data_IF_584899881261
#
_entry.id   IF_584899881261
#
_cell.length_a   1.000
_cell.length_b   1.000
_cell.length_c   1.000
_cell.angle_alpha   90.00
_cell.angle_beta   90.00
_cell.angle_gamma   90.00
#
_symmetry.space_group_name_H-M   'P 1'
#
loop_
_entity.id
_entity.type
_entity.pdbx_description
1 polymer ?
#
# COMPACT_ATOMS: atom_id res chain seq x y z
N UNK A 1 -20.04 28.78 85.88
CA UNK A 1 -18.85 27.96 85.23
C UNK A 1 -19.62 26.63 84.40
N UNK A 2 -19.69 26.96 83.62
CA UNK A 2 -20.35 25.32 82.79
C UNK A 2 -19.69 25.53 81.17
N UNK A 3 -18.69 24.77 81.18
CA UNK A 3 -18.02 24.14 79.89
C UNK A 3 -18.54 23.56 78.78
N UNK A 4 -19.38 23.71 77.85
CA UNK A 4 -20.28 22.41 76.48
C UNK A 4 -18.83 22.36 75.87
N UNK A 5 -19.20 20.93 75.73
CA UNK A 5 -18.50 19.92 74.96
C UNK A 5 -18.88 20.12 73.75
N UNK A 6 -18.66 20.44 72.56
CA UNK A 6 -18.84 20.35 71.09
C UNK A 6 -18.64 18.95 70.71
N UNK A 7 -19.68 18.44 70.26
CA UNK A 7 -19.50 16.84 69.35
C UNK A 7 -19.50 17.43 68.26
N UNK A 8 -18.21 17.15 67.58
CA UNK A 8 -17.79 17.07 65.97
C UNK A 8 -18.05 16.05 65.52
N UNK A 9 -19.56 15.76 64.99
CA UNK A 9 -19.93 14.33 63.93
C UNK A 9 -19.47 14.74 62.40
N UNK A 10 -18.32 13.47 61.85
CA UNK A 10 -17.26 13.45 61.15
C UNK A 10 -17.84 12.58 59.97
N UNK A 11 -18.78 13.12 58.91
CA UNK A 11 -19.30 12.63 58.26
C UNK A 11 -18.63 12.18 57.13
N UNK A 12 -17.97 10.62 56.91
CA UNK A 12 -17.12 10.43 56.51
C UNK A 12 -18.14 9.82 55.20
N UNK A 13 -18.06 10.43 54.12
CA UNK A 13 -18.93 10.46 52.78
C UNK A 13 -18.05 9.63 52.12
N UNK A 14 -18.07 8.36 51.89
CA UNK A 14 -17.68 7.50 50.72
C UNK A 14 -17.40 7.97 49.38
N UNK A 15 -16.20 8.29 48.34
CA UNK A 15 -16.10 8.78 47.46
C UNK A 15 -16.25 6.70 47.00
N UNK A 16 -16.95 6.64 46.42
CA UNK A 16 -17.04 5.72 45.42
C UNK A 16 -16.37 5.95 43.83
N UNK A 17 -15.41 5.89 43.50
CA UNK A 17 -14.80 5.78 42.43
C UNK A 17 -15.67 4.87 41.81
N UNK A 18 -16.40 5.17 40.86
CA UNK A 18 -16.83 4.51 39.38
C UNK A 18 -15.82 4.42 38.53
N UNK A 19 -15.02 3.36 38.56
CA UNK A 19 -14.06 3.40 37.68
C UNK A 19 -15.11 2.70 36.40
N UNK A 20 -15.37 3.36 35.28
CA UNK A 20 -16.06 3.85 34.17
C UNK A 20 -14.74 2.69 33.30
N UNK A 21 -14.83 1.17 33.94
CA UNK A 21 -14.16 0.37 32.93
C UNK A 21 -14.96 0.05 31.88
N UNK A 22 -14.39 0.47 30.92
CA UNK A 22 -14.72 0.09 29.53
C UNK A 22 -14.88 -1.31 29.18
N UNK A 23 -15.83 -1.09 28.21
CA UNK A 23 -16.23 -2.63 28.09
C UNK A 23 -15.55 -3.59 27.19
N UNK A 24 -14.63 -3.66 27.76
CA UNK A 24 -13.05 -4.59 27.46
C UNK A 24 -13.96 -6.13 27.70
N UNK A 25 -14.17 -6.56 28.19
CA UNK A 25 -14.61 -7.43 28.40
C UNK A 25 -16.31 -8.07 27.16
N UNK A 26 -17.00 -7.25 26.63
CA UNK A 26 -18.04 -7.57 25.88
C UNK A 26 -16.78 -7.65 24.19
N UNK A 27 -15.95 -6.61 24.03
CA UNK A 27 -15.60 -7.12 22.91
C UNK A 27 -14.83 -8.44 22.62
N UNK A 28 -13.78 -8.69 23.95
CA UNK A 28 -13.42 -10.19 24.15
C UNK A 28 -14.33 -11.34 23.87
N UNK A 29 -15.23 -11.06 24.60
CA UNK A 29 -16.66 -12.12 24.03
C UNK A 29 -17.23 -12.28 22.80
N UNK A 30 -17.19 -11.16 22.02
CA UNK A 30 -17.83 -10.93 20.46
C UNK A 30 -16.57 -11.71 19.99
N UNK A 31 -15.11 -11.62 19.96
CA UNK A 31 -14.31 -12.33 19.01
C UNK A 31 -13.33 -13.94 19.68
N UNK A 32 -14.67 -14.16 20.73
CA UNK A 32 -13.63 -15.69 20.99
C UNK A 32 -15.02 -16.65 20.37
N UNK A 33 -13.69 -17.38 19.79
CA UNK A 33 -14.03 -18.72 19.16
C UNK A 33 -14.77 -18.28 17.43
N UNK A 34 -14.56 -16.78 17.39
CA UNK A 34 -14.84 -16.67 15.64
C UNK A 34 -13.52 -16.47 14.91
N UNK A 35 -14.19 -16.80 13.62
CA UNK A 35 -12.93 -16.62 12.89
C UNK A 35 -13.22 -15.17 11.83
N UNK A 36 -12.07 -14.52 11.67
CA UNK A 36 -11.74 -13.38 10.72
C UNK A 36 -11.66 -14.15 9.47
N UNK A 37 -12.17 -13.52 8.65
CA UNK A 37 -11.59 -13.48 7.13
C UNK A 37 -11.19 -12.29 6.85
N UNK A 38 -9.37 -12.54 6.33
CA UNK A 38 -8.64 -11.71 5.76
C UNK A 38 -8.70 -11.47 4.08
N UNK A 39 -9.44 -10.73 3.65
CA UNK A 39 -9.53 -10.61 2.00
C UNK A 39 -8.23 -10.00 1.82
N UNK A 40 -7.35 -10.50 0.97
CA UNK A 40 -6.09 -10.30 0.30
C UNK A 40 -6.60 -10.17 -1.64
N UNK A 41 -6.48 -9.06 -2.18
CA UNK A 41 -6.64 -8.50 -3.31
C UNK A 41 -6.07 -8.77 -4.70
N UNK A 42 -4.95 -9.37 -4.29
CA UNK A 42 -4.10 -9.81 -5.24
C UNK A 42 -4.27 -11.51 -5.52
N UNK A 43 -3.10 -12.67 -5.96
CA UNK A 43 -3.07 -13.75 -6.93
C UNK A 43 -2.31 -14.59 -4.82
N UNK A 44 -2.42 -15.13 -4.58
CA UNK A 44 -1.54 -16.35 -3.88
C UNK A 44 -0.50 -15.74 -4.29
N UNK A 45 1.22 -16.07 -3.04
CA UNK A 45 2.49 -15.95 -3.78
C UNK A 45 3.18 -14.85 -4.25
N UNK A 46 2.46 -13.24 -4.20
CA UNK A 46 3.08 -11.93 -4.53
C UNK A 46 3.22 -11.06 -3.14
N UNK A 47 3.52 -10.15 -2.80
CA UNK A 47 3.83 -9.67 -2.14
C UNK A 47 2.74 -8.76 -1.25
N UNK A 48 1.75 -8.77 -2.25
CA UNK A 48 0.87 -8.66 -0.95
C UNK A 48 -0.16 -9.45 0.01
N UNK A 49 -0.20 -10.66 -0.80
CA UNK A 49 -0.56 -12.15 -0.12
C UNK A 49 0.55 -12.51 1.14
N UNK A 50 1.94 -12.55 0.85
CA UNK A 50 2.96 -12.90 1.72
C UNK A 50 2.85 -11.71 2.88
N UNK A 51 2.78 -10.46 2.86
CA UNK A 51 2.54 -9.41 3.98
C UNK A 51 1.08 -9.56 4.80
N UNK A 52 0.31 -9.84 3.93
CA UNK A 52 -1.07 -10.07 4.37
C UNK A 52 -1.03 -11.70 5.06
N UNK A 53 -0.52 -12.68 4.84
CA UNK A 53 -0.12 -13.82 6.17
C UNK A 53 0.74 -13.29 7.14
N UNK A 54 1.69 -12.80 7.17
CA UNK A 54 2.68 -12.14 7.87
C UNK A 54 1.45 -11.65 9.46
N UNK A 55 0.44 -11.01 8.84
CA UNK A 55 0.17 -9.90 9.64
C UNK A 55 -1.27 -11.01 10.04
N UNK A 56 -1.53 -11.71 9.17
CA UNK A 56 -3.13 -12.70 9.96
C UNK A 56 -2.31 -13.86 11.05
N UNK A 57 -1.18 -14.29 11.05
CA UNK A 57 -0.93 -14.79 11.72
C UNK A 57 -0.28 -14.41 13.10
N UNK A 58 -0.07 -13.25 13.02
CA UNK A 58 0.03 -12.05 14.34
C UNK A 58 -0.89 -11.45 14.99
N UNK A 59 -1.46 -10.87 14.18
CA UNK A 59 -3.23 -10.42 14.19
C UNK A 59 -4.00 -10.49 15.40
N UNK A 60 -4.00 -12.03 15.41
CA UNK A 60 -5.20 -12.75 16.83
C UNK A 60 -4.83 -12.34 17.67
N UNK A 61 -3.05 -12.83 18.20
CA UNK A 61 -2.82 -11.86 19.64
C UNK A 61 -3.13 -10.79 20.36
N UNK A 62 -2.86 -9.87 19.27
CA UNK A 62 -3.88 -7.97 19.52
C UNK A 62 -5.48 -7.97 19.24
N UNK A 63 -6.17 -8.93 19.27
CA UNK A 63 -7.76 -8.64 19.42
C UNK A 63 -8.48 -9.45 20.16
N UNK A 64 -8.97 -8.55 21.10
CA UNK A 64 -9.62 -9.28 22.00
C UNK A 64 -10.36 -10.68 21.76
N UNK A 65 -10.44 -11.82 22.53
CA UNK A 65 -11.40 -12.82 22.39
C UNK A 65 -10.14 -14.34 21.21
N UNK A 66 -8.82 -13.32 20.82
CA UNK A 66 -7.84 -13.66 20.22
C UNK A 66 -8.74 -14.76 18.85
N UNK A 67 -9.55 -14.07 17.77
CA UNK A 67 -10.01 -15.08 16.75
C UNK A 67 -9.04 -15.46 15.77
N UNK A 68 -9.54 -16.84 15.14
CA UNK A 68 -8.93 -17.21 14.34
C UNK A 68 -8.91 -16.14 13.10
N UNK A 69 -7.78 -16.13 12.43
CA UNK A 69 -7.61 -15.02 11.34
C UNK A 69 -6.95 -16.07 9.94
N UNK A 70 -8.32 -16.03 8.99
CA UNK A 70 -7.91 -17.09 7.73
C UNK A 70 -7.83 -15.81 6.54
N UNK A 71 -6.70 -16.27 5.82
CA UNK A 71 -6.45 -15.23 4.48
C UNK A 71 -7.59 -15.89 3.41
N UNK A 72 -7.93 -14.99 2.69
CA UNK A 72 -8.75 -15.35 1.10
C UNK A 72 -8.52 -14.51 0.06
N UNK A 73 -7.89 -14.83 -0.40
CA UNK A 73 -7.37 -14.23 -1.98
C UNK A 73 -8.18 -13.72 -3.21
N UNK A 74 -8.59 -12.46 -3.10
CA UNK A 74 -9.57 -12.69 -4.11
C UNK A 74 -8.71 -11.34 -5.32
N UNK A 75 -8.23 -11.37 -6.21
CA UNK A 75 -7.63 -11.32 -7.36
C UNK A 75 -8.06 -11.09 -8.48
N UNK A 76 -7.77 -10.47 -9.09
CA UNK A 76 -8.00 -9.86 -10.52
C UNK A 76 -8.52 -8.21 -10.69
N UNK A 77 -8.50 -7.69 -11.72
CA UNK A 77 -8.98 -6.20 -11.94
C UNK A 77 -8.61 -5.27 -11.25
N UNK A 78 -6.43 -5.55 -11.13
CA UNK A 78 -6.18 -4.72 -10.43
C UNK A 78 -6.23 -4.37 -8.79
N UNK A 79 -6.88 -5.67 -8.26
CA UNK A 79 -7.51 -5.40 -7.14
C UNK A 79 -9.03 -5.21 -6.81
N UNK A 80 -9.78 -4.78 -7.37
CA UNK A 80 -11.43 -4.13 -7.54
C UNK A 80 -11.49 -5.55 -7.02
N UNK A 81 -11.87 -6.48 -8.06
CA UNK A 81 -12.18 -7.65 -7.08
C UNK A 81 -12.65 -7.76 -6.25
N UNK A 82 -11.60 -7.88 -4.87
CA UNK A 82 -11.33 -7.73 -3.60
C UNK A 82 -11.97 -6.67 -3.33
N UNK A 83 -12.12 -5.39 -3.39
CA UNK A 83 -12.71 -4.35 -3.10
C UNK A 83 -14.14 -4.33 -2.90
N UNK A 84 -14.74 -5.08 -4.07
CA UNK A 84 -16.15 -5.18 -4.07
C UNK A 84 -16.63 -6.07 -3.91
N UNK A 85 -15.48 -7.12 -3.23
CA UNK A 85 -15.84 -8.33 -2.05
C UNK A 85 -15.95 -7.40 -1.02
N UNK A 86 -15.38 -7.73 -0.15
CA UNK A 86 -15.26 -6.56 0.61
C UNK A 86 -16.08 -5.72 1.17
N UNK A 87 -16.09 -4.61 0.47
CA UNK A 87 -17.45 -3.83 0.09
C UNK A 87 -19.08 -4.16 0.45
N UNK A 88 -18.94 -5.39 -0.02
CA UNK A 88 -20.11 -6.57 -0.13
C UNK A 88 -20.43 -7.24 1.32
N UNK A 89 -19.24 -6.98 2.40
CA UNK A 89 -19.35 -7.81 3.48
C UNK A 89 -20.36 -7.33 4.80
N UNK A 90 -20.71 -8.01 5.26
CA UNK A 90 -21.27 -7.55 6.54
C UNK A 90 -20.73 -6.89 7.41
N UNK A 91 -20.73 -5.44 7.67
CA UNK A 91 -19.98 -4.98 8.43
C UNK A 91 -19.61 -5.14 10.04
N UNK A 92 -19.33 -6.35 10.18
CA UNK A 92 -19.71 -6.90 11.97
C UNK A 92 -18.61 -7.33 12.72
N UNK A 93 -17.30 -6.66 11.67
CA UNK A 93 -15.76 -6.74 11.85
C UNK A 93 -15.19 -8.10 11.85
N UNK A 94 -15.91 -8.78 11.60
CA UNK A 94 -15.42 -10.52 11.16
C UNK A 94 -14.88 -10.87 9.56
N UNK A 95 -14.41 -9.71 8.69
CA UNK A 95 -14.22 -9.36 7.41
C UNK A 95 -13.66 -8.43 7.25
N UNK A 96 -12.10 -8.54 7.11
CA UNK A 96 -11.65 -7.07 6.69
C UNK A 96 -10.81 -7.64 5.13
N UNK A 97 -10.34 -6.22 4.77
CA UNK A 97 -9.23 -6.10 3.44
C UNK A 97 -7.78 -5.83 4.15
N UNK A 98 -6.79 -6.20 3.47
CA UNK A 98 -5.53 -6.47 3.49
C UNK A 98 -4.90 -6.24 1.82
N UNK A 99 -5.06 -4.91 1.78
CA UNK A 99 -5.10 -4.59 0.26
C UNK A 99 -3.78 -4.08 -0.32
N UNK A 100 -3.60 -4.27 -1.91
CA UNK A 100 -2.57 -3.12 -2.42
C UNK A 100 -3.21 -1.92 -2.66
N UNK A 101 -3.46 -0.93 -2.33
CA UNK A 101 -4.23 0.50 -2.61
C UNK A 101 -3.93 1.06 -4.22
N UNK A 102 -4.90 0.33 -5.28
CA UNK A 102 -4.94 1.04 -5.94
C UNK A 102 -6.11 1.71 -6.86
N UNK A 103 -5.52 2.83 -6.74
CA UNK A 103 -6.79 3.92 -7.27
C UNK A 103 -7.12 4.55 -8.83
N UNK A 104 -6.44 3.49 -9.53
CA UNK A 104 -6.83 3.80 -10.88
C UNK A 104 -8.24 3.44 -11.25
N UNK A 105 -9.10 2.31 -11.18
CA UNK A 105 -10.05 2.34 -11.35
C UNK A 105 -11.42 3.25 -11.12
N UNK A 106 -11.15 3.85 -9.64
CA UNK A 106 -11.63 5.32 -9.47
C UNK A 106 -11.12 6.79 -10.05
N UNK A 107 -9.66 6.16 -10.34
CA UNK A 107 -9.48 8.12 -11.08
C UNK A 107 -10.07 7.83 -12.64
N UNK A 108 -10.22 6.29 -13.23
CA UNK A 108 -10.93 6.21 -14.49
C UNK A 108 -12.15 6.49 -14.56
N UNK A 109 -12.62 6.68 -14.01
CA UNK A 109 -14.52 6.19 -13.63
C UNK A 109 -15.07 4.78 -13.86
N UNK A 110 -14.79 3.50 -13.47
CA UNK A 110 -14.51 2.53 -13.90
C UNK A 110 -15.98 2.16 -13.51
N UNK A 111 -16.81 2.13 -14.26
CA UNK A 111 -18.16 1.64 -13.74
C UNK A 111 -18.12 0.03 -13.23
N UNK A 112 -17.30 -0.60 -13.11
CA UNK A 112 -16.79 -1.92 -12.52
C UNK A 112 -16.76 -1.52 -10.41
N UNK A 113 -16.53 -0.11 -10.20
CA UNK A 113 -15.96 0.62 -9.11
C UNK A 113 -18.12 0.58 -8.62
N UNK A 114 -17.60 -0.47 -7.35
CA UNK A 114 -18.89 -0.59 -6.46
C UNK A 114 -18.89 -0.36 -5.29
N UNK A 115 -17.93 0.01 -4.51
CA UNK A 115 -16.98 0.62 -3.31
C UNK A 115 -16.01 1.09 -3.49
N UNK A 116 -15.62 2.93 -3.43
CA UNK A 116 -15.09 4.05 -3.41
C UNK A 116 -14.21 3.39 -2.01
N UNK A 117 -12.88 3.49 -2.15
CA UNK A 117 -11.79 3.48 -1.12
C UNK A 117 -12.15 4.70 -0.12
N UNK A 118 -13.04 5.72 -0.38
CA UNK A 118 -13.32 6.92 0.56
C UNK A 118 -14.18 5.92 1.44
N UNK A 119 -15.05 4.91 1.03
CA UNK A 119 -15.92 4.43 1.50
C UNK A 119 -15.51 3.43 3.32
N UNK A 120 -14.50 2.64 2.58
CA UNK A 120 -13.98 2.05 3.70
C UNK A 120 -13.33 2.65 4.79
N UNK A 121 -13.54 2.13 6.33
CA UNK A 121 -12.83 2.35 7.50
C UNK A 121 -11.63 2.29 7.39
N UNK A 122 -10.83 2.85 7.45
CA UNK A 122 -9.17 2.27 7.43
C UNK A 122 -8.65 2.02 8.78
N UNK A 123 -8.10 0.75 8.72
CA UNK A 123 -7.86 0.38 10.41
C UNK A 123 -5.92 0.77 10.14
N UNK A 124 -5.31 0.99 9.35
CA UNK A 124 -3.67 1.02 9.09
C UNK A 124 -3.34 1.26 7.70
N UNK A 125 -2.45 1.87 7.17
CA UNK A 125 -1.50 1.71 5.99
C UNK A 125 -0.63 1.58 6.75
N UNK A 126 0.58 0.50 5.00
CA UNK A 126 1.92 0.91 5.03
C UNK A 126 2.57 2.02 3.94
N UNK A 127 3.39 2.58 4.52
CA UNK A 127 3.92 3.71 3.14
C UNK A 127 5.03 2.55 2.23
N UNK A 128 4.67 2.20 1.26
CA UNK A 128 6.02 1.91 0.76
C UNK A 128 6.74 2.18 -0.63
N UNK A 129 7.96 2.76 -0.80
CA UNK A 129 8.27 3.32 -2.59
C UNK A 129 8.37 2.18 -3.23
N UNK A 130 7.95 2.36 -4.88
CA UNK A 130 7.85 1.71 -6.33
C UNK A 130 9.06 1.53 -6.28
N UNK A 131 9.72 0.55 -6.54
CA UNK A 131 11.24 -0.07 -7.10
C UNK A 131 10.81 -0.49 -8.94
N UNK A 132 11.79 0.38 -9.50
CA UNK A 132 11.81 -0.10 -11.06
C UNK A 132 13.20 -0.78 -11.26
N UNK A 133 13.36 -1.31 -12.10
CA UNK A 133 14.28 -2.36 -12.35
C UNK A 133 14.32 -2.98 -13.75
N UNK A 134 15.46 -3.22 -14.26
CA UNK A 134 15.86 -4.20 -15.67
C UNK A 134 16.44 -5.04 -15.42
N UNK A 135 16.46 -5.47 -16.84
CA UNK A 135 17.41 -7.17 -17.10
C UNK A 135 18.92 -6.30 -17.08
N UNK A 136 19.95 -6.47 -17.02
CA UNK A 136 21.59 -6.38 -17.52
C UNK A 136 21.89 -6.57 -18.60
N UNK A 137 21.08 -7.22 -19.48
CA UNK A 137 21.93 -7.41 -20.85
C UNK A 137 20.34 -7.37 -21.97
N UNK A 138 19.35 -6.34 -21.18
CA UNK A 138 19.12 -5.75 -22.17
C UNK A 138 19.93 -4.64 -23.25
N UNK A 139 19.77 -4.60 -24.57
CA UNK A 139 20.75 -3.83 -25.42
C UNK A 139 20.94 -2.69 -25.30
N UNK A 140 22.29 -2.12 -25.29
CA UNK A 140 23.11 -2.47 -26.04
C UNK A 140 24.32 -3.24 -24.43
N UNK A 141 23.16 -3.32 -23.05
CA UNK A 141 23.65 -4.21 -21.96
C UNK A 141 23.78 -2.70 -21.16
N UNK A 142 23.51 -3.11 -19.79
CA UNK A 142 23.31 -2.81 -18.53
C UNK A 142 23.91 -2.59 -17.81
N UNK A 143 24.94 -1.63 -16.92
CA UNK A 143 26.07 -2.34 -16.16
C UNK A 143 25.66 -1.14 -14.94
N UNK A 144 24.84 0.29 -14.67
CA UNK A 144 24.73 1.13 -14.08
C UNK A 144 22.72 1.81 -14.74
N UNK A 145 22.37 2.60 -13.77
CA UNK A 145 21.13 3.27 -14.12
C UNK A 145 21.26 3.83 -15.31
N UNK A 146 22.37 4.91 -15.42
CA UNK A 146 22.16 6.04 -16.56
C UNK A 146 22.10 5.26 -17.69
N UNK A 147 22.64 4.05 -17.79
CA UNK A 147 22.64 3.30 -19.00
C UNK A 147 21.69 2.86 -19.48
N UNK A 148 20.81 2.79 -19.04
CA UNK A 148 19.33 3.07 -19.66
C UNK A 148 19.04 3.95 -20.60
N UNK A 149 19.45 5.46 -20.65
CA UNK A 149 19.42 6.19 -21.56
C UNK A 149 20.02 5.75 -23.25
N UNK A 150 20.65 4.63 -23.19
CA UNK A 150 20.90 4.17 -24.28
C UNK A 150 20.08 2.72 -24.71
N UNK A 151 19.32 2.33 -23.78
CA UNK A 151 18.75 1.34 -24.11
C UNK A 151 17.47 1.26 -25.29
N UNK A 152 17.45 0.28 -25.95
CA UNK A 152 16.37 -0.13 -26.98
C UNK A 152 15.71 -1.20 -27.24
N UNK A 153 15.44 -1.84 -28.16
CA UNK A 153 14.02 -2.69 -28.32
C UNK A 153 14.03 -3.51 -27.08
N UNK A 154 13.28 -2.87 -25.79
CA UNK A 154 12.92 -3.35 -24.74
C UNK A 154 11.46 -3.88 -24.88
N UNK A 155 10.88 -4.69 -23.97
CA UNK A 155 10.01 -4.39 -23.36
C UNK A 155 9.81 -4.59 -21.78
N UNK A 156 8.46 -3.55 -21.33
CA UNK A 156 7.97 -3.49 -20.03
C UNK A 156 7.26 -4.09 -19.90
N UNK A 157 7.17 -5.08 -18.75
CA UNK A 157 6.31 -5.63 -18.41
C UNK A 157 5.49 -5.51 -17.02
N UNK A 158 3.73 -5.10 -17.18
CA UNK A 158 3.32 -4.80 -16.34
C UNK A 158 2.17 -5.53 -16.14
N UNK A 159 0.78 -5.14 -14.82
CA UNK A 159 -0.23 -5.83 -14.76
C UNK A 159 -1.44 -5.97 -15.41
N UNK A 160 -1.71 -4.85 -15.99
CA UNK A 160 -2.26 -4.74 -16.68
C UNK A 160 -2.92 -2.54 -16.99
N UNK A 161 -2.97 -1.92 -18.26
CA UNK A 161 -3.02 -0.81 -18.46
C UNK A 161 -3.58 -0.25 -17.46
N UNK A 162 -4.51 -0.33 -16.46
CA UNK A 162 -5.30 -0.02 -15.41
C UNK A 162 -4.77 0.34 -14.05
N UNK A 163 -3.56 -0.45 -13.94
CA UNK A 163 -2.89 -0.84 -12.92
C UNK A 163 -1.75 0.42 -12.52
N UNK A 164 -2.39 1.39 -11.32
CA UNK A 164 -0.94 2.35 -10.86
C UNK A 164 0.22 2.22 -10.66
N UNK A 165 1.04 1.01 -10.60
CA UNK A 165 1.85 0.32 -10.93
C UNK A 165 2.65 0.71 -12.71
N UNK A 166 1.63 -0.18 -13.09
CA UNK A 166 1.79 -0.03 -14.53
C UNK A 166 1.72 1.74 -15.42
N UNK A 167 0.67 2.58 -14.84
CA UNK A 167 1.04 3.86 -15.12
C UNK A 167 2.06 4.29 -14.54
N UNK A 168 2.43 4.37 -13.34
CA UNK A 168 4.17 4.88 -13.04
C UNK A 168 5.09 4.74 -14.02
N UNK A 169 5.09 3.27 -14.20
CA UNK A 169 6.56 2.57 -14.74
C UNK A 169 6.03 3.50 -16.72
N UNK A 170 4.98 3.62 -17.40
CA UNK A 170 4.87 3.60 -18.46
C UNK A 170 5.26 5.09 -18.55
N UNK A 171 4.38 6.11 -17.55
CA UNK A 171 4.60 7.70 -17.33
C UNK A 171 6.14 8.08 -17.41
N UNK A 172 7.07 7.16 -16.46
CA UNK A 172 8.46 7.51 -16.50
C UNK A 172 9.13 6.98 -17.71
N UNK A 173 8.44 6.41 -18.59
CA UNK A 173 9.61 6.41 -19.81
C UNK A 173 8.95 6.90 -20.42
N UNK A 174 8.00 7.36 -20.46
CA UNK A 174 7.70 8.60 -21.77
C UNK A 174 8.18 9.94 -21.36
N UNK A 175 8.60 10.44 -19.84
CA UNK A 175 9.12 11.48 -19.52
C UNK A 175 10.63 11.39 -19.75
N UNK A 176 11.09 10.34 -19.66
CA UNK A 176 12.38 9.87 -20.28
C UNK A 176 12.87 10.13 -21.86
N UNK A 177 11.32 9.91 -22.66
CA UNK A 177 11.76 9.70 -24.12
C UNK A 177 12.01 8.46 -24.88
N UNK A 178 11.39 6.93 -24.27
CA UNK A 178 11.57 5.97 -24.57
C UNK A 178 11.30 6.01 -25.77
N UNK A 179 11.45 4.93 -26.33
CA UNK A 179 10.56 3.86 -27.07
C UNK A 179 10.62 2.12 -27.16
N UNK A 180 9.62 2.08 -26.49
CA UNK A 180 9.44 0.89 -25.50
C UNK A 180 8.43 -0.26 -26.58
N UNK A 181 8.27 -1.42 -25.96
CA UNK A 181 6.74 -2.32 -25.89
C UNK A 181 6.19 -2.35 -25.09
N UNK A 182 5.07 -1.86 -24.22
CA UNK A 182 4.42 -2.09 -23.24
C UNK A 182 3.67 -3.94 -23.68
N UNK A 183 3.69 -4.34 -21.91
CA UNK A 183 3.04 -5.92 -22.00
C UNK A 183 2.40 -5.49 -21.18
N UNK A 184 0.91 -4.98 -20.87
CA UNK A 184 0.27 -5.16 -19.37
C UNK A 184 -0.53 -6.25 -19.52
N UNK A 185 -0.02 -7.56 -19.53
CA UNK A 185 -0.49 -8.92 -19.50
C UNK A 185 -0.64 -9.83 -17.74
N UNK A 186 -0.08 -9.47 -17.21
CA UNK A 186 -0.03 -10.59 -15.92
C UNK A 186 -1.00 -10.24 -14.82
N UNK A 187 -1.30 -11.30 -14.06
CA UNK A 187 -1.93 -11.55 -13.34
C UNK A 187 -1.47 -10.54 -11.93
N UNK A 188 -0.22 -10.78 -11.57
CA UNK A 188 0.06 -10.64 -10.44
C UNK A 188 1.80 -10.34 -10.77
N UNK A 189 2.72 -9.89 -9.24
CA UNK A 189 4.08 -9.69 -9.60
C UNK A 189 5.04 -11.29 -9.41
N UNK A 190 4.36 -12.42 -9.03
CA UNK A 190 5.07 -13.40 -9.32
C UNK A 190 5.17 -13.62 -10.71
N UNK A 191 4.39 -13.53 -11.42
CA UNK A 191 3.97 -14.06 -13.13
C UNK A 191 5.28 -13.40 -13.87
N UNK A 192 5.10 -11.64 -13.25
CA UNK A 192 6.17 -10.31 -13.53
C UNK A 192 7.48 -10.90 -13.54
N UNK A 193 7.88 -11.41 -12.24
CA UNK A 193 9.54 -11.60 -11.72
C UNK A 193 9.52 -13.29 -12.76
N UNK A 194 8.86 -14.21 -12.80
CA UNK A 194 8.91 -15.41 -13.84
C UNK A 194 9.38 -15.06 -15.20
N UNK A 195 8.33 -13.89 -15.62
CA UNK A 195 8.49 -13.25 -17.63
C UNK A 195 10.15 -12.93 -17.48
N UNK A 196 10.41 -11.76 -16.67
CA UNK A 196 11.70 -11.42 -16.35
C UNK A 196 13.00 -12.54 -16.31
N UNK A 197 12.66 -13.34 -15.39
CA UNK A 197 13.64 -14.33 -15.17
C UNK A 197 13.68 -15.63 -16.72
N UNK A 198 12.77 -15.46 -17.17
CA UNK A 198 12.52 -16.44 -18.95
C UNK A 198 12.98 -15.14 -19.52
N UNK A 199 13.22 -14.33 -19.83
CA UNK A 199 13.63 -13.01 -20.34
C UNK A 199 13.02 -13.01 -21.50
N UNK A 200 11.62 -12.97 -21.24
CA UNK A 200 10.02 -12.69 -22.01
C UNK A 200 9.85 -10.94 -21.77
N UNK A 201 10.58 -10.64 -21.25
CA UNK A 201 10.55 -8.95 -21.21
C UNK A 201 11.90 -8.50 -20.06
N UNK A 202 11.95 -7.24 -20.08
CA UNK A 202 13.22 -6.96 -19.63
C UNK A 202 12.85 -5.28 -18.21
N UNK A 203 12.22 -4.70 -18.21
CA UNK A 203 11.46 -4.17 -17.75
C UNK A 203 10.56 -4.48 -16.88
N UNK A 204 10.27 -3.89 -15.52
CA UNK A 204 9.63 -4.30 -14.27
C UNK A 204 9.46 -3.02 -12.62
N UNK A 205 8.53 -3.27 -12.03
CA UNK A 205 8.03 -3.26 -11.12
C UNK A 205 7.49 -3.40 -9.95
N UNK A 206 8.22 -3.12 -8.70
CA UNK A 206 7.54 -4.11 -7.84
C UNK A 206 7.58 -3.22 -6.21
N UNK A 207 6.83 -2.98 -5.48
CA UNK A 207 7.07 -2.89 -3.85
C UNK A 207 8.02 -2.68 -3.04
N UNK A 208 8.55 -2.14 -2.45
CA UNK A 208 9.80 -2.22 -1.76
C UNK A 208 9.76 -3.82 -0.72
N UNK A 209 8.72 -4.52 -0.45
CA UNK A 209 8.70 -5.65 0.47
C UNK A 209 9.03 -6.72 -0.47
N UNK A 210 8.59 -6.24 -2.48
CA UNK A 210 8.27 -7.50 -2.89
C UNK A 210 10.20 -7.36 -3.70
N UNK A 211 10.40 -5.60 -3.88
CA UNK A 211 12.01 -5.94 -4.64
C UNK A 211 12.71 -6.43 -3.22
N UNK A 212 12.96 -6.17 -2.11
CA UNK A 212 13.72 -6.74 -1.16
C UNK A 212 13.87 -8.08 -0.76
N UNK A 213 12.12 -8.62 -0.38
CA UNK A 213 11.61 -10.04 -0.15
C UNK A 213 11.88 -10.82 -1.37
N UNK A 214 11.75 -10.47 -2.24
CA UNK A 214 11.57 -11.37 -3.44
C UNK A 214 12.81 -11.21 -4.72
N UNK A 215 12.68 -10.11 -5.50
CA UNK A 215 13.33 -9.80 -6.69
C UNK A 215 14.48 -9.73 -6.91
N UNK A 216 14.94 -9.30 -5.73
CA UNK A 216 16.54 -8.51 -5.50
C UNK A 216 17.22 -10.16 -4.90
N UNK A 217 16.41 -10.46 -4.13
CA UNK A 217 17.61 -12.15 -3.63
C UNK A 217 17.79 -12.93 -4.61
N UNK A 218 16.51 -13.31 -5.96
CA UNK A 218 16.33 -14.28 -6.63
C UNK A 218 16.90 -13.45 -8.35
N UNK A 219 17.14 -12.64 -8.05
CA UNK A 219 17.33 -11.83 -9.76
C UNK A 219 18.94 -11.04 -9.63
N UNK A 220 19.30 -10.98 -8.74
CA UNK A 220 20.25 -9.69 -8.08
C UNK A 220 22.25 -9.87 -9.67
N UNK A 221 22.07 -11.04 -9.98
CA UNK A 221 22.72 -11.52 -10.81
C UNK A 221 22.08 -11.04 -12.36
N UNK A 222 20.99 -11.00 -12.59
CA UNK A 222 20.28 -10.48 -13.86
C UNK A 222 19.65 -9.35 -13.98
N UNK A 223 19.26 -8.59 -13.20
CA UNK A 223 18.70 -7.32 -13.04
C UNK A 223 19.57 -6.31 -12.17
N UNK A 224 19.31 -5.04 -12.18
CA UNK A 224 19.78 -3.63 -11.85
C UNK A 224 18.50 -3.03 -11.69
N UNK A 225 18.21 -2.35 -10.36
CA UNK A 225 17.30 -1.21 -9.99
C UNK A 225 17.86 -0.22 -10.43
N UNK A 226 16.45 0.79 -11.09
CA UNK A 226 16.91 2.07 -11.56
C UNK A 226 16.64 3.25 -10.98
N UNK A 227 15.35 3.29 -10.76
CA UNK A 227 15.08 4.35 -9.20
C UNK A 227 13.74 3.88 -8.57
N UNK A 228 13.65 4.50 -7.24
CA UNK A 228 12.48 4.62 -6.42
C UNK A 228 11.80 5.19 -6.87
N UNK A 229 10.17 5.20 -6.88
CA UNK A 229 8.93 6.38 -6.95
C UNK A 229 8.80 5.98 -5.24
N UNK A 230 9.35 7.46 -4.70
CA UNK A 230 9.60 7.64 -3.43
C UNK A 230 8.19 7.98 -2.67
N UNK A 231 7.67 7.64 -1.66
CA UNK A 231 6.65 8.74 -1.10
C UNK A 231 6.67 9.99 -1.00
N UNK A 232 5.89 11.07 -0.74
CA UNK A 232 5.79 12.44 -0.31
C UNK A 232 6.04 12.96 0.62
N UNK A 233 7.13 13.40 0.76
CA UNK A 233 7.72 13.94 2.18
C UNK A 233 6.76 15.18 2.35
N UNK A 234 6.86 15.11 3.77
CA UNK A 234 5.90 16.39 4.91
C UNK A 234 6.66 17.92 4.17
N UNK A 235 7.29 17.87 3.42
CA UNK A 235 8.12 19.86 2.59
C UNK A 235 7.50 19.63 0.78
N UNK A 236 7.08 18.25 0.77
CA UNK A 236 6.77 18.05 -0.76
C UNK A 236 7.59 17.73 -1.44
N UNK A 237 8.64 17.62 -0.68
CA UNK A 237 9.66 16.78 -1.87
C UNK A 237 9.39 15.19 -2.02
N UNK A 238 10.21 14.28 -2.69
CA UNK A 238 10.49 12.88 -2.65
C UNK A 238 12.06 12.08 -2.18
N UNK A 239 11.94 12.27 -1.02
CA UNK A 239 13.26 11.92 -0.30
C UNK A 239 13.59 10.56 -0.80
N UNK A 240 14.70 9.93 -0.63
CA UNK A 240 14.71 8.24 -0.81
C UNK A 240 14.38 7.68 0.50
N UNK A 241 13.85 6.04 0.00
CA UNK A 241 13.44 5.37 1.27
C UNK A 241 14.54 5.46 2.17
N UNK A 242 14.39 5.67 3.51
CA UNK A 242 15.30 4.45 4.19
C UNK A 242 15.92 3.41 4.29
N UNK A 243 15.41 2.76 3.86
CA UNK A 243 15.37 1.05 3.66
C UNK A 243 16.36 0.85 2.06
N UNK A 244 16.52 2.11 0.91
CA UNK A 244 16.86 1.79 0.00
C UNK A 244 18.04 3.56 -0.63
N UNK A 245 18.69 3.76 0.80
CA UNK A 245 19.17 4.55 0.83
C UNK A 245 20.10 5.27 -0.67
N UNK A 246 20.46 4.09 -1.15
CA UNK A 246 21.86 4.14 -2.43
C UNK A 246 20.65 4.27 -3.60
N UNK A 247 19.57 3.81 -4.36
CA UNK A 247 19.11 4.09 -4.99
C UNK A 247 18.65 5.61 -5.31
N UNK A 248 18.40 6.18 -6.64
CA UNK A 248 18.21 7.34 -6.70
C UNK A 248 16.24 7.09 -6.47
N UNK A 249 16.05 8.59 -6.64
CA UNK A 249 14.43 8.67 -6.60
C UNK A 249 14.33 9.12 -8.38
N UNK A 250 13.00 8.63 -8.81
CA UNK A 250 12.69 9.01 -9.90
C UNK A 250 12.98 10.44 -10.71
N UNK A 251 12.85 11.51 -9.66
CA UNK A 251 13.47 12.87 -9.60
C UNK A 251 14.51 12.85 -9.80
N UNK A 252 15.42 12.62 -9.09
CA UNK A 252 16.93 12.43 -8.61
C UNK A 252 17.37 12.25 -10.36
N UNK A 253 17.15 10.79 -10.92
CA UNK A 253 17.51 10.07 -11.79
C UNK A 253 17.17 11.19 -13.36
N UNK A 254 16.03 11.74 -13.22
CA UNK A 254 15.19 12.70 -14.40
C UNK A 254 16.40 13.51 -14.10
N UNK A 255 16.47 14.05 -13.28
CA UNK A 255 17.59 15.32 -13.47
C UNK A 255 18.94 14.69 -13.60
N UNK A 256 19.69 13.59 -13.47
CA UNK A 256 20.84 13.85 -13.85
C UNK A 256 20.77 13.15 -15.22
N UNK A 257 20.00 12.62 -15.81
CA UNK A 257 20.08 12.26 -17.20
C UNK A 257 19.36 13.29 -18.26
N UNK A 258 18.52 13.83 -17.97
CA UNK A 258 18.02 15.18 -18.83
C UNK A 258 18.25 16.38 -18.25
N UNK A 259 19.59 16.79 -18.59
CA UNK A 259 20.02 18.02 -18.49
C UNK A 259 19.33 18.60 -19.14
N UNK A 260 19.28 20.25 -18.72
CA UNK A 260 18.36 21.15 -19.71
C UNK A 260 17.45 21.10 -20.28
N UNK A 261 16.81 20.09 -19.91
CA UNK A 261 15.02 19.26 -19.93
C UNK A 261 14.30 21.26 -19.06
N UNK A 262 12.96 20.92 -19.34
CA UNK A 262 12.12 21.72 -18.46
C UNK A 262 12.25 21.31 -17.26
N UNK A 263 11.67 21.82 -15.65
CA UNK A 263 11.83 21.11 -14.70
C UNK A 263 10.51 20.33 -14.81
N UNK A 264 10.84 18.82 -14.32
CA UNK A 264 9.92 17.76 -14.41
C UNK A 264 8.50 18.21 -13.39
N UNK A 265 8.08 18.98 -12.40
CA UNK A 265 7.02 19.30 -11.75
C UNK A 265 6.46 20.53 -12.82
N UNK A 266 6.86 20.81 -13.98
CA UNK A 266 6.02 21.97 -14.95
C UNK A 266 5.42 20.96 -15.94
N UNK A 267 5.92 19.30 -16.15
CA UNK A 267 5.24 18.26 -17.00
C UNK A 267 3.79 17.97 -16.67
N UNK A 268 3.01 18.04 -17.06
CA UNK A 268 1.77 17.49 -16.55
C UNK A 268 1.50 16.27 -16.48
N UNK A 269 2.24 14.91 -17.67
CA UNK A 269 2.08 13.81 -17.60
C UNK A 269 3.26 13.64 -15.88
N UNK A 270 3.68 14.52 -15.34
CA UNK A 270 4.48 13.85 -13.97
C UNK A 270 3.65 14.45 -13.02
N UNK A 271 2.88 15.40 -13.14
CA UNK A 271 1.89 15.89 -12.47
C UNK A 271 0.93 15.03 -11.97
N UNK A 272 0.13 14.47 -12.99
CA UNK A 272 -1.10 13.43 -13.31
C UNK A 272 -0.65 12.34 -12.56
N UNK A 273 0.65 11.27 -13.11
CA UNK A 273 1.47 10.61 -12.34
C UNK A 273 1.35 10.22 -10.88
N UNK A 274 1.91 11.85 -9.97
CA UNK A 274 2.07 11.91 -8.55
C UNK A 274 0.70 12.30 -8.31
N UNK A 275 -0.30 12.82 -8.38
CA UNK A 275 -1.81 12.90 -8.51
C UNK A 275 -1.94 11.55 -8.04
N UNK A 276 -2.25 10.39 -9.08
CA UNK A 276 -2.39 8.84 -8.52
C UNK A 276 -1.55 8.12 -7.53
N UNK A 277 -0.64 8.48 -7.48
CA UNK A 277 0.76 7.41 -7.35
C UNK A 277 0.85 8.21 -5.52
N UNK A 278 1.02 9.22 -5.42
CA UNK A 278 1.20 9.79 -3.99
C UNK A 278 0.19 8.95 -2.98
N UNK A 279 -1.11 8.93 -3.02
CA UNK A 279 -1.64 8.71 -2.22
C UNK A 279 -1.48 6.91 -1.90
N UNK A 280 -1.51 5.93 -3.04
CA UNK A 280 -0.80 4.40 -2.80
C UNK A 280 0.58 4.39 -2.18
N UNK A 281 1.79 5.21 -2.91
CA UNK A 281 3.28 5.50 -2.37
C UNK A 281 3.33 5.76 -0.94
N UNK A 282 1.87 6.78 -0.35
CA UNK A 282 1.74 6.99 1.15
C UNK A 282 1.30 5.40 2.07
N UNK A 283 0.39 5.22 1.33
CA UNK A 283 -0.01 3.95 2.00
C UNK A 283 -0.28 2.66 1.24
N UNK A 284 0.65 2.01 0.77
CA UNK A 284 0.88 1.13 -0.52
C UNK A 284 -0.38 -0.19 -0.05
N UNK A 285 -0.11 -0.54 1.45
CA UNK A 285 -1.23 -1.71 1.87
C UNK A 285 -1.72 -0.79 2.64
N UNK A 286 -3.28 -1.11 2.67
CA UNK A 286 -4.47 -0.75 3.79
C UNK A 286 -5.05 -2.27 4.25
N UNK A 287 -5.20 -1.81 5.66
CA UNK A 287 -6.22 -3.06 5.91
C UNK A 287 -7.49 -1.64 6.25
N UNK A 288 -8.53 -2.51 5.97
CA UNK A 288 -9.37 -1.80 5.91
C UNK A 288 -10.83 -2.85 6.43
N UNK A 289 -11.49 -1.91 6.71
CA UNK A 289 -13.51 -2.64 7.39
C UNK A 289 -13.94 -2.34 6.43
N UNK A 290 -15.09 -2.93 6.09
CA UNK A 290 -16.24 -2.58 5.08
C UNK A 290 -16.93 -1.47 5.67
N UNK A 291 -17.54 -0.65 4.62
CA UNK A 291 -18.57 0.26 4.89
C UNK A 291 -19.59 0.59 6.14
N UNK A 292 -19.65 1.18 6.83
CA UNK A 292 -20.36 1.65 7.85
C UNK A 292 -20.22 0.52 8.80
N UNK A 293 -19.25 0.27 9.31
CA UNK A 293 -18.62 -1.12 9.85
C UNK A 293 -18.69 -0.05 11.74
N UNK A 294 -18.77 -0.71 12.35
CA UNK A 294 -19.69 0.15 13.87
C UNK A 294 -18.28 0.52 14.08
N UNK A 295 -18.04 1.88 15.14
CA UNK A 295 -17.51 2.62 15.48
C UNK A 295 -16.28 1.81 16.74
N UNK A 296 -17.05 0.69 17.56
CA UNK A 296 -16.10 -0.52 17.96
C UNK A 296 -15.77 -1.43 17.46
N UNK A 297 -16.38 -1.90 16.60
CA UNK A 297 -15.62 -2.61 14.87
C UNK A 297 -13.61 -1.94 14.79
N UNK A 298 -13.97 -0.57 13.95
CA UNK A 298 -13.21 0.44 14.00
C UNK A 298 -12.17 0.19 15.15
N UNK A 299 -12.16 0.45 16.41
CA UNK A 299 -11.64 0.79 17.37
C UNK A 299 -11.02 -0.36 17.85
N UNK A 300 -11.56 -1.44 17.77
CA UNK A 300 -10.96 -2.64 18.29
C UNK A 300 -9.61 -2.92 17.35
N UNK A 301 -10.22 -3.15 15.85
CA UNK A 301 -9.02 -3.19 15.01
C UNK A 301 -7.93 -2.21 14.70
N UNK A 302 -8.02 -1.33 14.99
CA UNK A 302 -7.41 0.27 15.01
C UNK A 302 -6.33 -0.35 16.31
N UNK A 303 -6.72 -0.11 17.14
CA UNK A 303 -5.82 -1.42 18.37
C UNK A 303 -4.76 -2.15 18.17
N UNK A 304 -5.46 -3.11 17.93
CA UNK A 304 -4.92 -4.27 17.44
C UNK A 304 -3.71 -4.07 16.40
N UNK A 305 -4.17 -3.20 15.38
CA UNK A 305 -3.02 -3.00 14.05
C UNK A 305 -1.82 -2.09 14.85
N UNK A 306 -2.66 -0.80 15.99
CA UNK A 306 -1.64 -0.47 16.59
C UNK A 306 -0.66 -1.22 17.55
N UNK A 307 -0.93 -2.18 17.99
CA UNK A 307 -0.33 -2.85 19.35
C UNK A 307 0.27 -4.16 18.17
N UNK A 308 -0.29 -4.68 16.93
CA UNK A 308 0.70 -5.50 16.07
C UNK A 308 1.97 -5.01 16.08
N UNK A 309 2.12 -3.86 15.26
CA UNK A 309 3.38 -2.52 14.77
C UNK A 309 4.30 -2.42 15.84
N UNK A 310 4.07 -2.91 17.50
CA UNK A 310 5.09 -2.77 18.30
C UNK A 310 5.81 -4.24 18.73
N UNK A 311 4.82 -4.94 17.86
CA UNK A 311 5.22 -6.45 18.39
C UNK A 311 6.25 -6.73 17.48
N UNK A 312 7.56 -7.32 18.88
CA UNK A 312 8.25 -7.74 18.50
C UNK A 312 8.53 -8.86 17.63
N UNK A 313 8.18 -10.17 17.91
CA UNK A 313 7.79 -11.08 17.11
C UNK A 313 7.27 -10.97 15.61
N UNK A 314 6.60 -9.92 15.40
CA UNK A 314 5.69 -9.55 14.16
C UNK A 314 6.65 -9.02 13.55
N UNK A 315 7.44 -8.05 13.88
CA UNK A 315 8.52 -7.25 13.14
C UNK A 315 9.45 -8.11 12.87
N UNK A 316 10.26 -9.03 13.91
CA UNK A 316 11.14 -9.99 13.18
C UNK A 316 10.75 -10.88 12.08
N UNK A 317 9.24 -11.62 12.25
CA UNK A 317 8.84 -12.32 11.30
C UNK A 317 9.18 -11.26 10.32
N UNK A 318 8.49 -9.72 9.89
CA UNK A 318 8.05 -9.10 9.11
C UNK A 318 9.41 -8.70 8.26
N UNK A 319 10.58 -8.54 9.07
CA UNK A 319 11.88 -8.40 8.50
C UNK A 319 12.54 -9.35 8.09
N UNK A 320 12.49 -10.91 8.49
CA UNK A 320 13.12 -11.80 7.94
C UNK A 320 12.56 -12.34 6.61
N UNK A 321 11.40 -12.19 6.45
CA UNK A 321 10.39 -12.73 5.22
C UNK A 321 11.08 -11.20 4.25
N UNK A 322 10.45 -10.37 4.53
CA UNK A 322 10.81 -8.99 3.43
C UNK A 322 11.84 -8.30 3.42
N UNK A 323 12.73 -8.74 4.19
CA UNK A 323 14.24 -7.64 4.51
C UNK A 323 13.83 -6.37 4.88
N UNK A 324 12.97 -6.11 4.91
CA UNK A 324 12.47 -4.57 5.72
C UNK A 324 11.92 -4.13 7.03
N UNK A 325 11.73 -3.11 7.55
CA UNK A 325 10.68 -2.75 8.43
C UNK A 325 9.31 -2.25 7.62
N UNK A 326 8.05 -2.43 8.50
CA UNK A 326 6.62 -1.83 7.97
C UNK A 326 7.16 -0.06 8.50
N UNK A 327 6.56 0.71 7.53
CA UNK A 327 6.40 2.35 7.95
C UNK A 327 5.15 2.12 7.95
N UNK A 328 4.42 2.32 9.36
CA UNK A 328 3.00 2.04 9.65
C UNK A 328 2.44 3.91 9.15
N UNK A 329 1.22 3.66 8.46
CA UNK A 329 0.34 4.78 8.91
C UNK A 329 -0.84 4.47 9.97
N UNK A 330 -0.76 5.11 10.39
CA UNK A 330 -2.19 5.06 11.28
C UNK A 330 -3.67 5.71 10.58
N UNK A 331 -4.81 4.38 10.86
CA UNK A 331 -5.91 4.41 10.49
C UNK A 331 -6.79 6.10 10.58
N UNK A 332 -6.27 6.96 11.70
CA UNK A 332 -6.89 8.27 11.48
C UNK A 332 -5.85 9.15 11.03
N UNK A 333 -4.64 9.05 10.25
CA UNK A 333 -4.05 9.70 9.83
C UNK A 333 -4.27 9.76 8.34
N UNK A 334 -4.36 8.31 8.42
CA UNK A 334 -4.33 7.84 6.53
C UNK A 334 -5.98 8.07 6.27
N UNK A 335 -6.72 7.87 6.83
CA UNK A 335 -7.80 7.74 6.54
C UNK A 335 -8.30 9.06 5.53
N UNK A 336 -7.84 10.22 5.91
CA UNK A 336 -8.02 11.33 5.30
C UNK A 336 -7.22 11.74 3.61
N UNK A 337 -6.48 10.36 3.15
CA UNK A 337 -5.58 10.15 2.09
C UNK A 337 -6.41 9.81 1.02
N UNK A 338 -7.79 8.80 1.94
CA UNK A 338 -8.34 7.99 1.12
C UNK A 338 -9.96 9.16 0.95
N UNK A 339 -10.18 9.82 1.38
CA UNK A 339 -11.19 10.79 0.89
C UNK A 339 -10.63 12.35 0.17
N UNK A 340 -9.25 12.65 0.15
CA UNK A 340 -8.66 13.19 -0.60
C UNK A 340 -8.76 12.74 -2.14
N UNK A 341 -8.66 11.47 -2.40
CA UNK A 341 -8.80 10.85 -3.37
C UNK A 341 -9.98 11.18 -4.65
N UNK A 342 -10.90 11.68 -4.15
CA UNK A 342 -12.59 12.12 -4.54
C UNK A 342 -12.34 13.50 -5.17
N UNK A 343 -11.54 14.43 -4.63
CA UNK A 343 -10.75 15.24 -5.01
C UNK A 343 -9.68 15.84 -6.11
N UNK A 344 -9.23 14.37 -6.80
CA UNK A 344 -8.73 14.51 -7.58
C UNK A 344 -9.03 15.52 -8.82
N UNK A 345 -8.33 16.62 -9.37
CA UNK A 345 -8.86 17.44 -11.12
C UNK A 345 -9.08 16.66 -12.34
N UNK A 346 -10.29 16.53 -12.44
CA UNK A 346 -11.29 15.61 -13.91
C UNK A 346 -9.86 15.89 -14.57
N UNK A 347 -9.16 17.56 -15.07
CA UNK A 347 -8.29 17.37 -16.03
C UNK A 347 -7.68 16.42 -15.94
N UNK A 348 -6.75 15.66 -14.57
CA UNK A 348 -6.23 14.86 -14.43
C UNK A 348 -6.41 13.05 -14.67
N UNK A 349 -8.07 13.57 -14.15
CA UNK A 349 -8.69 12.23 -14.82
C UNK A 349 -8.96 11.87 -16.12
N UNK A 350 -8.71 12.76 -16.73
CA UNK A 350 -9.34 12.89 -18.23
C UNK A 350 -8.40 12.14 -18.67
N UNK A 351 -7.11 12.63 -18.55
CA UNK A 351 -5.43 12.60 -18.42
C UNK A 351 -5.42 11.09 -18.86
N UNK A 352 -5.70 10.53 -17.81
CA UNK A 352 -5.20 8.99 -16.93
C UNK A 352 -6.14 8.10 -17.87
N UNK A 353 -7.32 8.19 -18.05
CA UNK A 353 -8.39 7.77 -19.22
C UNK A 353 -7.72 7.75 -20.47
N UNK A 354 -7.54 8.50 -21.16
CA UNK A 354 -7.12 8.89 -22.31
C UNK A 354 -5.72 7.58 -22.46
N UNK A 355 -4.62 7.83 -21.71
CA UNK A 355 -3.36 7.62 -21.22
C UNK A 355 -3.43 5.70 -20.98
N UNK A 356 -4.43 5.72 -20.63
CA UNK A 356 -4.48 4.27 -19.89
C UNK A 356 -5.13 3.49 -20.99
N UNK A 357 -5.62 4.25 -22.11
CA UNK A 357 -6.41 3.26 -23.43
C UNK A 357 -5.25 3.22 -24.29
N UNK A 358 -4.07 4.22 -24.28
CA UNK A 358 -2.74 4.43 -25.68
C UNK A 358 -2.44 3.53 -24.88
N UNK A 359 -1.79 2.95 -24.04
CA UNK A 359 -0.86 1.89 -23.04
C UNK A 359 -1.57 0.24 -24.38
N UNK A 360 -2.46 0.20 -23.89
CA UNK A 360 -2.90 -1.35 -24.38
C UNK A 360 -2.90 -0.99 -26.13
N UNK A 361 -2.44 0.07 -26.88
CA UNK A 361 -2.11 -0.10 -28.39
C UNK A 361 -0.68 0.06 -28.45
N UNK A 362 -0.30 0.18 -27.63
CA UNK A 362 1.36 0.11 -27.52
C UNK A 362 2.02 -1.28 -27.60
#
# INVERSE_FOLDING_TARGET
MRRAVKQVVVIAAGLMAFAAGFPQSACAQYYKGKTITMIVNYPPGGPTDIEGRIVAQHLPQHVPGQPTVVVKNVGGGSGLLGSNELGDATPDGLTIGFFTLDVMAELTDNPSVRTHFSDFMLIAGVESPLVVYIRKDTPPGINVPADLMTAHDFKALSLNAQNINSINQEISLDLLGFKYQAVPAYRGLKEVETAILQNTGQMANTSLSGWLGSAEPSMKDIVIPLWQLAPRGRTGDYPRSRSLPNMPTFEEFYASVMKGSKPLAEDFRYQAMRAASDPQLAMFRVAVLPPKSTGEAVTVMRTAFNDLWKDQDFLNDYSRVLATQPIMVSGSDGQQILVDLGKVPRKIKDFLIDYTTRITEK
#
